data_IF_586695622425
#
_entry.id   IF_586695622425
#
_cell.length_a   1.000
_cell.length_b   1.000
_cell.length_c   1.000
_cell.angle_alpha   90.00
_cell.angle_beta   90.00
_cell.angle_gamma   90.00
#
_symmetry.space_group_name_H-M   'P 1'
#
loop_
_entity.id
_entity.type
_entity.pdbx_description
1 polymer ?
#
# COMPACT_ATOMS: atom_id res chain seq x y z
N UNK A 1 0.80 -4.25 -14.10
CA UNK A 1 -0.45 -3.95 -15.21
C UNK A 1 -0.61 -2.83 -15.54
N UNK A 2 -1.69 -2.20 -16.71
CA UNK A 2 -1.63 -0.89 -16.98
C UNK A 2 -2.97 -0.69 -16.43
N UNK A 3 -3.01 0.66 -15.66
CA UNK A 3 -4.21 1.00 -15.10
C UNK A 3 -5.09 2.24 -16.22
N UNK A 4 -6.48 1.81 -16.12
CA UNK A 4 -7.79 3.27 -16.90
C UNK A 4 -7.24 4.32 -17.66
N UNK A 5 -5.91 5.01 -16.14
CA UNK A 5 -5.40 6.51 -16.63
C UNK A 5 -4.27 6.18 -17.58
N UNK A 6 -3.58 4.82 -17.71
CA UNK A 6 -2.78 4.59 -18.90
C UNK A 6 -1.48 4.13 -17.45
N UNK A 7 -1.34 4.67 -16.81
CA UNK A 7 -0.09 4.60 -15.37
C UNK A 7 0.09 2.95 -15.08
N UNK A 8 1.30 2.50 -15.07
CA UNK A 8 1.36 0.85 -14.94
C UNK A 8 1.58 0.89 -12.93
N UNK A 9 0.46 0.54 -12.62
CA UNK A 9 0.32 -0.06 -11.34
C UNK A 9 1.04 -1.21 -11.13
N UNK A 10 1.99 -1.42 -9.71
CA UNK A 10 2.67 -2.19 -9.29
C UNK A 10 1.51 -3.20 -8.53
N UNK A 11 1.72 -4.75 -8.57
CA UNK A 11 0.91 -5.52 -8.28
C UNK A 11 0.60 -5.08 -6.29
N UNK A 12 -0.36 -5.25 -6.27
CA UNK A 12 -0.51 -5.67 -4.53
C UNK A 12 0.77 -6.65 -3.72
N UNK A 13 1.79 -5.90 -2.70
CA UNK A 13 2.59 -6.85 -2.16
C UNK A 13 1.77 -7.10 -0.78
N UNK A 14 1.19 -8.19 -0.05
CA UNK A 14 0.75 -8.47 1.03
C UNK A 14 1.93 -8.88 1.84
N UNK A 15 1.99 -8.29 2.89
CA UNK A 15 2.90 -7.79 4.51
C UNK A 15 1.86 -7.64 5.41
N UNK A 16 2.76 -8.06 6.49
CA UNK A 16 2.15 -7.85 8.08
C UNK A 16 2.87 -7.86 9.28
N UNK A 17 2.96 -7.15 9.93
CA UNK A 17 4.37 -7.21 11.07
C UNK A 17 3.22 -7.83 12.24
N UNK A 18 4.04 -8.89 12.68
CA UNK A 18 3.85 -10.03 13.96
C UNK A 18 3.37 -8.74 15.03
N UNK A 19 2.19 -8.82 15.93
CA UNK A 19 1.67 -8.04 16.93
C UNK A 19 2.35 -7.29 17.85
N UNK A 20 3.58 -8.33 18.24
CA UNK A 20 4.59 -8.27 19.38
C UNK A 20 5.59 -6.86 19.15
N UNK A 21 5.72 -6.87 17.68
CA UNK A 21 6.70 -6.02 16.90
C UNK A 21 6.36 -4.85 15.84
N UNK A 22 5.04 -4.84 16.42
CA UNK A 22 4.23 -3.75 15.95
C UNK A 22 5.25 -2.10 16.91
N UNK A 23 4.46 -1.10 16.06
CA UNK A 23 4.56 0.12 16.92
C UNK A 23 6.67 0.41 16.68
N UNK A 24 7.42 -0.28 16.00
CA UNK A 24 8.42 -0.15 15.88
C UNK A 24 9.28 0.31 13.92
N UNK A 25 8.29 0.70 13.36
CA UNK A 25 8.68 1.05 12.16
C UNK A 25 8.69 0.00 10.93
N UNK A 26 8.28 -1.22 11.38
CA UNK A 26 8.64 -2.32 10.34
C UNK A 26 7.81 -2.40 9.07
N UNK A 27 6.39 -1.73 9.78
CA UNK A 27 5.52 -2.08 8.16
C UNK A 27 5.90 -0.89 7.23
N UNK A 28 6.56 0.60 8.13
CA UNK A 28 6.82 1.57 6.95
C UNK A 28 8.08 1.14 6.26
N UNK A 29 8.93 0.20 6.65
CA UNK A 29 10.04 -0.09 6.03
C UNK A 29 9.88 -1.34 5.20
N UNK A 30 8.82 -1.99 5.16
CA UNK A 30 8.31 -3.18 4.48
C UNK A 30 7.76 -2.37 3.67
N UNK A 31 6.96 -1.60 3.50
CA UNK A 31 6.06 -0.49 2.68
C UNK A 31 6.96 0.38 2.05
N UNK A 32 8.14 0.53 2.13
CA UNK A 32 9.19 1.24 1.43
C UNK A 32 10.07 0.56 0.63
N UNK A 33 9.91 -0.32 0.55
CA UNK A 33 11.19 -1.58 0.22
C UNK A 33 10.25 -1.90 -1.16
N UNK A 34 8.84 -2.36 -0.99
CA UNK A 34 7.89 -2.51 -1.73
C UNK A 34 7.95 -1.42 -2.80
N UNK A 35 7.33 -0.35 -2.20
CA UNK A 35 7.90 0.79 -3.58
C UNK A 35 8.96 0.83 -4.27
N UNK A 36 9.92 0.59 -3.40
CA UNK A 36 11.34 0.95 -4.21
C UNK A 36 11.21 -0.06 -5.33
N UNK A 37 11.27 -1.52 -4.87
CA UNK A 37 10.77 -2.19 -6.02
C UNK A 37 9.98 -2.32 -7.44
N UNK A 38 8.90 -1.78 -7.04
CA UNK A 38 7.72 -1.01 -8.15
C UNK A 38 8.47 0.13 -8.77
N UNK A 39 9.02 0.49 -8.40
CA UNK A 39 9.85 2.29 -9.22
C UNK A 39 10.82 1.18 -10.13
N UNK A 40 11.92 0.87 -9.33
CA UNK A 40 12.91 -0.08 -10.13
C UNK A 40 12.72 -1.04 -11.39
N UNK A 41 10.77 -1.07 -11.42
CA UNK A 41 10.30 -1.73 -12.63
C UNK A 41 9.25 -1.11 -13.67
N UNK A 42 9.67 0.17 -13.68
CA UNK A 42 8.66 1.25 -13.85
C UNK A 42 6.89 1.27 -13.36
N UNK A 43 6.69 0.46 -12.17
CA UNK A 43 5.63 1.50 -11.65
C UNK A 43 5.55 2.64 -11.36
N UNK A 44 4.32 3.13 -12.01
CA UNK A 44 3.90 4.38 -11.70
C UNK A 44 3.50 4.86 -10.39
N UNK A 45 2.58 3.99 -9.79
CA UNK A 45 1.66 4.25 -9.11
C UNK A 45 1.52 3.00 -8.34
N UNK A 46 0.79 2.87 -7.39
CA UNK A 46 0.13 1.30 -6.25
C UNK A 46 -1.01 1.59 -5.53
N UNK A 47 -2.00 1.15 -6.44
CA UNK A 47 -3.40 0.72 -5.18
C UNK A 47 -3.49 -0.56 -5.04
N UNK A 48 -4.23 -0.06 -3.12
CA UNK A 48 -4.67 -1.11 -2.48
C UNK A 48 -5.31 -1.01 -1.80
N UNK A 49 -6.34 -1.93 -1.53
CA UNK A 49 -7.32 -1.87 -0.54
C UNK A 49 -6.85 -2.12 1.20
N UNK A 50 -7.09 -1.50 1.84
CA UNK A 50 -7.30 -1.63 4.08
C UNK A 50 -8.50 -1.57 4.00
N UNK A 51 -8.58 -1.95 5.34
CA UNK A 51 -9.90 -2.05 6.18
C UNK A 51 -9.65 -0.84 6.66
N UNK A 52 -10.88 -0.49 6.95
CA UNK A 52 -11.20 1.86 7.39
C UNK A 52 -11.00 1.47 8.75
N UNK A 53 -10.07 2.19 9.43
CA UNK A 53 -9.54 2.84 10.90
C UNK A 53 -8.51 1.66 11.05
N UNK A 54 -8.23 0.78 9.90
CA UNK A 54 -6.87 -0.58 10.50
C UNK A 54 -5.27 0.49 10.66
N UNK A 55 -4.63 0.01 11.28
CA UNK A 55 -2.71 0.27 11.19
C UNK A 55 -2.40 -0.02 9.23
N UNK A 56 -3.16 -0.65 8.76
CA UNK A 56 -2.53 -0.49 7.55
C UNK A 56 -3.17 0.87 6.21
N UNK A 57 -3.96 1.40 6.89
CA UNK A 57 -4.88 2.76 6.46
C UNK A 57 -3.88 3.79 6.95
N UNK A 58 -3.78 3.94 8.15
CA UNK A 58 -3.06 4.37 9.01
C UNK A 58 -1.37 4.84 8.26
N UNK A 59 -1.14 3.49 8.10
CA UNK A 59 0.12 3.19 7.32
C UNK A 59 0.41 3.77 6.15
N UNK A 60 -0.35 3.69 4.93
CA UNK A 60 -0.91 4.38 3.96
C UNK A 60 -1.02 5.75 3.66
N UNK A 61 -2.01 6.56 4.60
CA UNK A 61 -2.28 7.82 4.76
C UNK A 61 -0.85 8.16 4.75
N UNK A 62 -0.31 8.22 5.95
CA UNK A 62 0.87 8.75 6.33
C UNK A 62 2.26 8.61 5.91
N UNK A 63 2.35 7.69 4.48
CA UNK A 63 3.20 7.53 3.54
C UNK A 63 2.70 8.68 2.25
N UNK A 64 1.93 9.21 2.07
CA UNK A 64 1.33 10.05 1.05
C UNK A 64 0.57 9.34 0.38
N UNK A 65 -0.79 8.34 0.72
CA UNK A 65 -1.43 7.69 -0.23
C UNK A 65 -2.91 8.27 0.25
N UNK A 66 -3.83 8.54 -0.76
CA UNK A 66 -4.90 9.31 -0.80
C UNK A 66 -5.97 8.20 -1.00
N UNK A 67 -7.42 8.48 -0.40
CA UNK A 67 -8.75 7.31 -0.35
C UNK A 67 -9.42 7.64 -1.82
N UNK A 68 -8.96 6.51 -2.80
CA UNK A 68 -10.09 6.52 -3.94
C UNK A 68 -11.51 5.87 -4.07
N UNK A 69 -11.49 5.66 -3.03
CA UNK A 69 -13.28 4.96 -2.81
C UNK A 69 -13.45 3.91 -1.55
N UNK A 70 -14.11 3.12 -1.78
CA UNK A 70 -15.14 2.00 -0.75
C UNK A 70 -15.14 1.42 -1.58
N UNK A 71 -15.14 -0.07 -1.15
CA UNK A 71 -16.30 -1.45 -1.41
C UNK A 71 -17.17 -1.41 -0.59
N UNK A 72 -18.47 -1.12 -0.94
CA UNK A 72 -19.77 -2.45 -0.58
C UNK A 72 -19.64 -3.36 -0.35
N UNK A 73 -18.75 -4.77 0.47
CA UNK A 73 -19.24 -5.91 0.41
C UNK A 73 -20.59 -6.17 1.41
N UNK A 74 -21.79 -7.12 0.34
CA UNK A 74 -22.82 -7.06 1.10
C UNK A 74 -22.75 -8.77 2.28
#
# INVERSE_FOLDING_TARGET
MVGPDGRVIQQPAYFAVHPDYRGRGYGRRLWRASMAWGRARGADVKVLQAARGSAAEALYLAEGLETHGYLCQR
#
